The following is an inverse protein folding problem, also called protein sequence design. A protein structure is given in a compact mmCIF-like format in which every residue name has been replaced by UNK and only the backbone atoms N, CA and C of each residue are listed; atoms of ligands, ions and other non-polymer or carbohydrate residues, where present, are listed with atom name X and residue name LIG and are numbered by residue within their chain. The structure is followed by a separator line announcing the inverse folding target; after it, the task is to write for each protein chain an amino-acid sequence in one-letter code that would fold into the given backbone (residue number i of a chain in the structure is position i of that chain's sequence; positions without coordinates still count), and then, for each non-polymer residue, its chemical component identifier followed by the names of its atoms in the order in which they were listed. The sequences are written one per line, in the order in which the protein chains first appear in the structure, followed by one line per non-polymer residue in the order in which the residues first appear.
data_IF_214003725801
#
_entry.id   IF_214003725801
#
_cell.length_a   1.000
_cell.length_b   1.000
_cell.length_c   1.000
_cell.angle_alpha   90.00
_cell.angle_beta   90.00
_cell.angle_gamma   90.00
#
_symmetry.space_group_name_H-M   'P 1'
#
loop_
_entity.id
_entity.type
_entity.pdbx_description
1 polymer ?
#
# COMPACT_ATOMS: atom_id res chain seq x y z
N UNK A 1 -23.50 -52.74 12.60
CA UNK A 1 -24.16 -51.36 11.53
C UNK A 1 -22.84 -49.98 12.07
N UNK A 2 -21.38 -49.78 12.08
CA UNK A 2 -20.64 -48.59 12.28
C UNK A 2 -20.55 -47.99 11.54
N UNK A 3 -21.33 -46.39 11.74
CA UNK A 3 -21.93 -45.84 11.02
C UNK A 3 -20.29 -44.50 11.10
N UNK A 4 -19.86 -44.65 9.39
CA UNK A 4 -18.79 -43.80 8.66
C UNK A 4 -18.93 -42.28 9.31
N UNK A 5 -18.18 -41.52 9.99
CA UNK A 5 -17.67 -40.34 10.73
C UNK A 5 -18.02 -39.45 9.15
N UNK A 6 -19.13 -38.07 9.27
CA UNK A 6 -19.58 -37.21 7.98
C UNK A 6 -18.10 -36.63 7.75
N UNK A 7 -18.22 -36.35 6.73
CA UNK A 7 -16.80 -35.32 5.76
C UNK A 7 -16.89 -33.87 6.10
N UNK A 8 -17.46 -33.91 7.29
CA UNK A 8 -17.82 -32.18 7.49
C UNK A 8 -16.77 -31.38 8.72
N UNK A 9 -15.88 -32.34 8.91
CA UNK A 9 -14.85 -31.58 9.85
C UNK A 9 -13.65 -31.49 8.92
N UNK A 10 -13.97 -30.28 8.11
CA UNK A 10 -13.25 -29.32 7.06
C UNK A 10 -12.84 -28.39 8.46
N UNK A 11 -11.38 -27.96 9.22
CA UNK A 11 -11.32 -27.39 10.13
C UNK A 11 -11.99 -26.23 9.36
N UNK A 12 -12.50 -24.61 9.78
CA UNK A 12 -12.86 -23.89 9.45
C UNK A 12 -11.21 -23.08 9.80
N UNK A 13 -11.33 -22.15 9.11
CA UNK A 13 -10.19 -21.02 9.60
C UNK A 13 -10.43 -20.48 10.68
N UNK A 14 -10.10 -20.55 12.18
CA UNK A 14 -9.88 -19.80 13.18
C UNK A 14 -9.17 -18.87 13.31
N UNK A 15 -9.82 -17.69 12.56
CA UNK A 15 -9.19 -16.59 12.85
C UNK A 15 -9.25 -15.71 13.84
N UNK A 16 -8.78 -16.85 15.32
CA UNK A 16 -9.32 -15.72 16.36
C UNK A 16 -7.94 -15.10 16.64
N UNK A 17 -8.85 -13.61 16.65
CA UNK A 17 -7.55 -12.67 17.44
C UNK A 17 -7.04 -12.64 18.57
N UNK A 18 -6.43 -13.47 18.68
CA UNK A 18 -6.22 -13.08 20.68
C UNK A 18 -5.92 -11.84 21.29
N UNK A 19 -6.30 -11.65 22.53
CA UNK A 19 -6.81 -10.05 22.80
C UNK A 19 -4.76 -9.89 22.76
N UNK A 20 -4.20 -9.21 22.33
CA UNK A 20 -2.72 -9.05 22.68
C UNK A 20 -2.73 -7.66 22.96
N UNK A 21 -2.36 -8.07 24.88
CA UNK A 21 -2.07 -7.04 25.57
C UNK A 21 -0.81 -6.62 25.50
N UNK A 22 0.13 -5.38 24.77
CA UNK A 22 0.89 -4.53 24.70
C UNK A 22 0.83 -3.86 24.31
N UNK A 23 1.64 -3.23 25.80
CA UNK A 23 1.48 -1.74 26.07
C UNK A 23 2.17 -0.70 24.85
N UNK A 24 2.00 -0.89 24.04
CA UNK A 24 2.37 0.31 22.66
C UNK A 24 0.86 0.70 22.05
N UNK A 25 0.87 1.62 21.65
CA UNK A 25 -0.23 2.19 20.63
C UNK A 25 0.49 1.51 19.58
N UNK A 26 0.04 0.71 19.25
CA UNK A 26 0.00 -0.17 17.60
C UNK A 26 -1.24 1.25 17.33
N UNK A 27 -0.84 1.42 15.86
CA UNK A 27 -1.55 1.98 15.11
C UNK A 27 -3.42 1.05 15.23
N UNK A 28 -4.51 2.17 15.23
CA UNK A 28 -5.57 1.68 15.73
C UNK A 28 -6.27 1.72 14.28
N UNK A 29 -6.45 0.36 13.77
CA UNK A 29 -6.83 -0.11 11.83
C UNK A 29 -7.83 0.60 12.23
N UNK A 30 -8.02 1.14 10.99
CA UNK A 30 -9.67 2.21 10.99
C UNK A 30 -10.09 2.27 9.36
N UNK A 31 -11.13 2.12 9.47
CA UNK A 31 -12.36 2.27 8.23
C UNK A 31 -12.70 3.57 7.55
N UNK A 32 -12.18 4.16 6.42
CA UNK A 32 -12.71 5.38 5.82
C UNK A 32 -12.79 5.10 5.07
N UNK A 33 -13.62 5.89 4.08
CA UNK A 33 -13.76 6.21 2.73
C UNK A 33 -13.02 7.60 2.50
N UNK A 34 -12.01 6.93 1.45
CA UNK A 34 -10.35 7.51 0.94
C UNK A 34 -11.02 7.59 -1.45
N UNK A 35 -10.47 8.58 -1.36
CA UNK A 35 -10.04 8.89 -2.95
C UNK A 35 -8.54 8.37 -3.00
N UNK A 36 -8.00 7.86 -3.69
CA UNK A 36 -6.65 7.54 -3.72
C UNK A 36 -6.52 7.53 -5.49
N UNK A 37 -5.25 8.14 -5.67
CA UNK A 37 -4.73 8.65 -7.12
C UNK A 37 -3.35 8.19 -7.28
N UNK A 38 -3.00 7.18 -8.14
CA UNK A 38 -1.50 6.65 -8.73
C UNK A 38 -1.35 7.24 -9.75
N UNK A 39 -0.13 7.88 -9.94
CA UNK A 39 0.89 8.53 -11.14
C UNK A 39 2.25 7.69 -11.23
N UNK A 40 2.32 7.86 -12.62
CA UNK A 40 3.89 7.15 -12.61
C UNK A 40 4.21 7.98 -14.10
N UNK A 41 5.47 7.94 -14.25
CA UNK A 41 6.17 8.39 -15.38
C UNK A 41 6.35 6.85 -16.44
N UNK A 42 5.87 6.93 -17.43
CA UNK A 42 5.89 5.62 -18.21
C UNK A 42 7.14 5.57 -18.94
N UNK A 43 7.52 4.57 -19.18
CA UNK A 43 8.96 4.48 -20.01
C UNK A 43 10.73 5.16 -18.64
N UNK A 44 9.83 5.08 -17.59
CA UNK A 44 11.27 5.70 -16.87
C UNK A 44 12.44 4.66 -16.60
N UNK A 45 12.01 3.57 -16.64
CA UNK A 45 13.41 2.42 -16.66
C UNK A 45 13.64 2.32 -17.93
N UNK A 46 13.53 2.36 -18.93
CA UNK A 46 14.26 2.78 -20.62
C UNK A 46 15.09 3.70 -20.05
N UNK A 47 14.28 5.09 -19.70
CA UNK A 47 15.14 6.38 -19.63
C UNK A 47 15.73 6.60 -18.79
N UNK A 48 16.02 5.50 -17.53
CA UNK A 48 17.31 5.30 -16.63
C UNK A 48 18.13 4.71 -16.96
N UNK A 49 18.24 3.88 -17.74
CA UNK A 49 19.37 3.61 -18.95
C UNK A 49 20.13 3.62 -19.84
N UNK A 50 19.68 5.30 -20.03
CA UNK A 50 20.08 5.54 -20.99
C UNK A 50 20.88 7.44 -21.07
N UNK A 51 20.34 7.40 -19.83
CA UNK A 51 21.04 9.03 -18.94
C UNK A 51 21.68 8.73 -18.12
N UNK A 52 22.65 9.64 -17.49
CA UNK A 52 23.32 9.68 -16.62
C UNK A 52 22.31 9.96 -15.54
N UNK A 53 22.70 8.98 -13.99
CA UNK A 53 22.54 9.01 -12.51
C UNK A 53 21.39 10.17 -12.13
N UNK A 54 22.71 11.39 -11.75
CA UNK A 54 22.56 12.72 -11.60
C UNK A 54 21.20 13.02 -12.22
N UNK A 55 21.70 13.07 -13.38
CA UNK A 55 19.94 13.67 -14.31
C UNK A 55 18.67 13.47 -13.81
N UNK A 56 18.89 11.30 -14.41
CA UNK A 56 17.68 10.66 -13.62
C UNK A 56 17.06 11.60 -12.21
N UNK A 57 17.65 11.28 -11.48
CA UNK A 57 17.41 12.41 -10.01
C UNK A 57 16.59 13.48 -10.41
N UNK A 58 17.34 14.08 -10.67
CA UNK A 58 17.00 15.72 -11.22
C UNK A 58 15.58 15.38 -12.00
N UNK A 59 15.61 14.49 -12.66
CA UNK A 59 13.77 14.19 -12.99
C UNK A 59 12.92 13.58 -12.88
N UNK A 60 13.56 12.76 -11.97
CA UNK A 60 12.34 11.96 -10.55
C UNK A 60 11.79 13.08 -9.60
N UNK A 61 13.36 13.81 -9.17
CA UNK A 61 12.62 15.03 -8.05
C UNK A 61 11.58 15.86 -8.71
N UNK A 62 11.97 16.84 -9.91
CA UNK A 62 11.15 17.32 -10.45
C UNK A 62 9.90 17.23 -10.60
N UNK A 63 9.40 15.73 -11.00
CA UNK A 63 8.29 15.28 -11.14
C UNK A 63 7.68 15.56 -10.11
N UNK A 64 8.04 14.62 -8.64
CA UNK A 64 7.60 14.75 -7.50
C UNK A 64 7.50 16.16 -6.97
N UNK A 65 8.24 17.01 -7.03
CA UNK A 65 7.58 18.30 -6.64
C UNK A 65 6.53 18.96 -7.35
N UNK A 66 6.52 18.57 -8.50
CA UNK A 66 5.12 18.92 -9.41
C UNK A 66 3.59 18.21 -9.11
N UNK A 67 3.84 16.69 -8.90
CA UNK A 67 2.65 16.30 -8.29
C UNK A 67 2.06 16.67 -6.99
N UNK A 68 3.55 17.07 -6.04
CA UNK A 68 2.85 17.66 -5.05
C UNK A 68 2.33 19.03 -4.85
N UNK A 69 2.49 19.66 -5.66
CA UNK A 69 2.05 21.17 -5.76
C UNK A 69 0.50 20.80 -6.60
N UNK A 70 0.47 20.19 -7.36
CA UNK A 70 -0.71 19.70 -7.80
C UNK A 70 -1.83 18.76 -6.73
N UNK A 71 -1.57 18.08 -6.19
CA UNK A 71 -2.16 17.73 -4.44
C UNK A 71 -2.17 18.07 -3.90
N UNK A 72 -1.86 18.92 -3.11
CA UNK A 72 -1.57 20.39 -2.55
C UNK A 72 -2.62 21.11 -2.99
N UNK A 73 -3.13 21.59 -4.05
CA UNK A 73 -4.20 22.53 -4.17
C UNK A 73 -5.09 21.65 -4.46
N UNK A 74 -4.88 20.28 -4.79
CA UNK A 74 -6.73 19.78 -4.09
C UNK A 74 -6.84 19.36 -3.09
N UNK A 75 -5.86 19.69 -1.83
CA UNK A 75 -6.23 19.46 -0.68
C UNK A 75 -5.62 17.67 -0.37
N UNK A 76 -5.54 17.18 -1.36
CA UNK A 76 -4.54 15.98 -1.22
C UNK A 76 -3.38 15.85 -0.22
N UNK A 77 -2.63 14.53 -0.20
CA UNK A 77 -1.19 14.37 0.36
C UNK A 77 -0.87 13.21 -0.33
N UNK A 78 0.85 13.22 -0.61
CA UNK A 78 1.19 11.83 -0.87
C UNK A 78 1.30 11.88 0.40
N UNK A 79 1.58 9.68 0.50
CA UNK A 79 1.81 8.98 1.34
C UNK A 79 2.82 8.82 1.68
N UNK A 80 3.47 8.76 3.00
CA UNK A 80 5.05 8.70 3.38
C UNK A 80 5.12 7.34 3.60
#
# INVERSE_FOLDING_TARGET
MSSLPSPDQASEPQWTRLPTNVGSEAPHAERRQLTVAFVDIGGSTPLSERIDPEEFFAIIKTYRDICDEEISRYGGHIAD
#
